data_IF_184848434266
#
_entry.id   IF_184848434266
#
_cell.length_a   1.000
_cell.length_b   1.000
_cell.length_c   1.000
_cell.angle_alpha   90.00
_cell.angle_beta   90.00
_cell.angle_gamma   90.00
#
_symmetry.space_group_name_H-M   'P 1'
#
loop_
_entity.id
_entity.type
_entity.pdbx_description
1 polymer ?
#
# COMPACT_ATOMS: atom_id res chain seq x y z
N UNK A 1 4.95 -27.62 14.34
CA UNK A 1 3.42 -26.80 15.11
C UNK A 1 3.47 -26.40 16.69
N UNK A 2 3.44 -25.05 17.45
CA UNK A 2 3.85 -24.94 18.91
C UNK A 2 3.62 -26.02 19.50
N UNK A 3 4.13 -27.02 20.83
CA UNK A 3 3.10 -28.11 21.96
C UNK A 3 2.17 -27.08 22.30
N UNK A 4 2.19 -25.74 22.16
CA UNK A 4 0.81 -25.17 23.25
C UNK A 4 -0.42 -25.18 22.32
N UNK A 5 -0.45 -25.29 20.93
CA UNK A 5 -1.39 -25.16 19.92
C UNK A 5 -1.91 -26.44 20.23
N UNK A 6 -0.94 -27.71 20.58
CA UNK A 6 -2.32 -28.95 20.21
C UNK A 6 -2.38 -29.52 21.21
N UNK A 7 -1.76 -28.79 22.60
CA UNK A 7 -2.89 -28.65 23.36
C UNK A 7 -4.22 -28.20 23.74
N UNK A 8 -3.98 -26.51 23.28
CA UNK A 8 -5.30 -26.02 23.11
C UNK A 8 -6.55 -26.51 22.29
N UNK A 9 -6.01 -27.19 20.89
CA UNK A 9 -6.95 -28.07 20.58
C UNK A 9 -7.69 -28.93 20.77
N UNK A 10 -6.43 -29.91 21.47
CA UNK A 10 -7.45 -31.25 21.97
C UNK A 10 -8.57 -30.49 23.10
N UNK A 11 -8.37 -29.21 23.97
CA UNK A 11 -9.30 -29.10 25.08
C UNK A 11 -10.67 -28.00 23.97
N UNK A 12 -10.14 -27.78 23.14
CA UNK A 12 -11.87 -27.39 22.43
C UNK A 12 -12.45 -28.74 21.50
N UNK A 13 -11.46 -29.87 20.83
CA UNK A 13 -12.19 -30.92 20.78
C UNK A 13 -13.26 -31.41 21.89
N UNK A 14 -12.47 -31.58 22.98
CA UNK A 14 -13.33 -31.95 24.36
C UNK A 14 -13.74 -31.39 24.89
N UNK A 15 -14.62 -30.01 24.63
CA UNK A 15 -15.44 -29.03 25.18
C UNK A 15 -16.78 -29.08 23.94
N UNK A 16 -16.24 -29.19 22.54
CA UNK A 16 -17.49 -29.75 21.92
C UNK A 16 -18.02 -31.15 21.35
N UNK A 17 -17.42 -32.18 21.91
CA UNK A 17 -17.78 -33.68 22.40
C UNK A 17 -18.92 -33.18 23.70
N UNK A 18 -18.30 -32.69 24.65
CA UNK A 18 -19.55 -31.99 25.78
C UNK A 18 -20.73 -31.26 25.43
N UNK A 19 -20.73 -30.60 24.51
CA UNK A 19 -21.49 -30.13 23.75
C UNK A 19 -22.49 -30.58 23.30
N UNK A 20 -22.31 -31.52 22.76
CA UNK A 20 -22.77 -32.09 21.58
C UNK A 20 -23.51 -33.26 22.40
N UNK A 21 -23.08 -34.28 23.55
CA UNK A 21 -23.77 -35.14 24.42
C UNK A 21 -25.21 -33.85 25.56
N UNK A 22 -24.81 -32.59 25.35
CA UNK A 22 -25.83 -32.00 26.13
C UNK A 22 -27.03 -31.42 25.27
N UNK A 23 -26.73 -32.01 23.70
CA UNK A 23 -27.77 -31.70 23.02
C UNK A 23 -27.66 -30.13 22.40
N UNK A 24 -26.74 -29.13 22.66
CA UNK A 24 -26.95 -27.70 22.87
C UNK A 24 -25.95 -27.33 21.19
N UNK A 25 -25.88 -28.63 20.74
CA UNK A 25 -25.23 -28.15 19.53
C UNK A 25 -25.70 -29.32 18.36
N UNK A 26 -26.39 -28.96 17.11
CA UNK A 26 -26.86 -29.74 16.18
C UNK A 26 -25.60 -29.93 15.37
N UNK A 27 -25.87 -31.51 15.54
CA UNK A 27 -24.40 -32.30 14.65
C UNK A 27 -23.62 -31.66 13.15
N UNK A 28 -22.97 -30.98 12.99
CA UNK A 28 -21.85 -30.63 12.04
C UNK A 28 -21.59 -32.13 11.83
N UNK A 29 -20.75 -32.51 10.78
CA UNK A 29 -19.61 -33.64 10.42
C UNK A 29 -18.58 -33.49 10.59
N UNK A 30 -18.30 -34.21 12.52
CA UNK A 30 -17.26 -34.24 12.78
C UNK A 30 -15.89 -35.32 12.53
N UNK A 31 -16.28 -35.64 11.32
CA UNK A 31 -15.72 -37.14 10.53
C UNK A 31 -14.52 -35.93 10.09
N UNK A 32 -15.15 -34.81 9.66
CA UNK A 32 -13.79 -33.81 8.62
C UNK A 32 -12.45 -33.53 9.37
N UNK A 33 -13.16 -33.40 11.22
CA UNK A 33 -12.57 -32.98 11.98
C UNK A 33 -11.27 -33.77 12.85
N UNK A 34 -11.59 -35.41 12.52
CA UNK A 34 -10.98 -36.66 12.78
C UNK A 34 -10.27 -36.65 11.55
N UNK A 35 -10.49 -36.94 10.39
CA UNK A 35 -9.91 -36.90 9.35
C UNK A 35 -8.37 -36.12 9.18
N UNK A 36 -8.85 -34.78 9.24
CA UNK A 36 -7.70 -33.99 9.42
C UNK A 36 -6.63 -33.96 10.68
N UNK A 37 -7.40 -34.54 11.79
CA UNK A 37 -6.38 -35.16 13.03
C UNK A 37 -5.41 -36.00 12.01
N UNK A 38 -5.92 -37.23 12.03
CA UNK A 38 -5.19 -38.47 11.01
C UNK A 38 -4.28 -37.71 10.33
N UNK A 39 -4.29 -37.40 9.34
CA UNK A 39 -3.79 -36.71 8.52
C UNK A 39 -2.90 -35.89 8.92
N UNK A 40 -3.02 -34.96 10.14
CA UNK A 40 -1.86 -34.05 10.80
C UNK A 40 -0.63 -35.05 11.69
N UNK A 41 -1.40 -36.23 11.77
CA UNK A 41 -0.35 -37.26 12.76
C UNK A 41 0.34 -38.36 11.27
N UNK A 42 -0.28 -38.43 10.34
CA UNK A 42 0.45 -39.61 9.11
C UNK A 42 1.46 -38.32 8.73
N UNK A 43 1.78 -36.80 8.70
CA UNK A 43 2.66 -35.74 8.03
C UNK A 43 3.43 -35.77 9.16
N UNK A 44 3.20 -36.37 10.25
CA UNK A 44 4.70 -36.29 11.86
C UNK A 44 5.20 -37.44 11.75
N UNK A 45 5.11 -38.15 10.83
CA UNK A 45 5.86 -39.78 10.91
C UNK A 45 6.92 -39.79 9.55
N UNK A 46 6.87 -39.23 8.99
CA UNK A 46 7.47 -38.71 7.72
C UNK A 46 8.32 -37.33 7.68
N UNK A 47 9.96 -37.51 7.51
CA UNK A 47 10.97 -36.40 6.89
C UNK A 47 10.99 -35.39 7.87
N UNK A 48 12.72 -35.20 8.11
CA UNK A 48 13.42 -34.28 8.35
C UNK A 48 13.12 -33.09 7.69
N UNK A 49 12.25 -32.56 7.06
CA UNK A 49 11.70 -31.21 7.09
C UNK A 49 11.52 -30.64 7.57
N UNK A 50 11.61 -30.20 9.17
CA UNK A 50 11.79 -29.13 9.77
C UNK A 50 13.94 -28.97 10.15
N UNK A 51 14.25 -29.39 9.60
CA UNK A 51 16.13 -28.87 9.60
C UNK A 51 15.97 -27.78 8.38
N UNK A 52 15.56 -27.84 7.20
CA UNK A 52 15.66 -27.13 6.45
C UNK A 52 14.68 -25.62 6.53
N UNK A 53 13.65 -26.38 7.17
CA UNK A 53 12.87 -24.97 7.12
C UNK A 53 13.09 -23.96 8.73
N UNK A 54 13.62 -24.77 9.68
CA UNK A 54 14.34 -24.04 10.95
C UNK A 54 15.48 -23.17 10.35
N UNK A 55 16.25 -24.25 9.13
CA UNK A 55 17.79 -23.12 8.91
C UNK A 55 16.82 -22.10 7.94
N UNK A 56 16.07 -21.93 7.47
CA UNK A 56 16.03 -20.68 6.46
C UNK A 56 14.59 -19.70 7.63
N UNK A 57 14.13 -20.09 8.76
CA UNK A 57 13.55 -19.34 10.04
C UNK A 57 14.38 -18.68 10.38
N UNK A 58 15.95 -19.50 10.73
CA UNK A 58 17.13 -19.25 11.32
C UNK A 58 17.79 -17.70 10.25
N UNK A 59 17.80 -18.01 9.00
CA UNK A 59 18.16 -17.34 7.87
C UNK A 59 17.52 -16.05 7.98
N UNK A 60 16.09 -15.99 7.90
CA UNK A 60 15.04 -14.93 8.12
C UNK A 60 16.03 -13.71 9.54
N UNK A 61 16.05 -14.62 10.64
CA UNK A 61 15.98 -13.95 11.85
C UNK A 61 17.42 -13.42 11.61
N UNK A 62 18.74 -13.69 11.17
CA UNK A 62 19.91 -13.29 10.86
C UNK A 62 19.65 -12.03 9.53
N UNK A 63 18.95 -12.41 8.81
CA UNK A 63 18.77 -11.42 7.42
C UNK A 63 18.33 -9.95 8.25
N UNK A 64 17.16 -10.58 9.07
CA UNK A 64 16.52 -9.25 9.76
C UNK A 64 17.28 -8.05 10.61
N UNK A 65 18.02 -8.91 11.50
CA UNK A 65 18.91 -8.20 12.28
C UNK A 65 20.03 -7.68 11.78
N UNK A 66 21.04 -8.26 10.53
CA UNK A 66 21.95 -7.68 10.02
C UNK A 66 21.31 -6.09 9.03
N UNK A 67 19.88 -6.58 8.21
CA UNK A 67 19.13 -5.41 8.24
C UNK A 67 18.85 -4.35 8.87
N UNK A 68 18.18 -4.73 9.85
CA UNK A 68 18.75 -3.70 11.02
C UNK A 68 19.99 -2.68 11.71
N UNK A 69 20.56 -4.05 11.61
CA UNK A 69 21.92 -3.15 12.18
C UNK A 69 22.69 -2.30 11.28
N UNK A 70 22.45 -2.87 9.64
CA UNK A 70 22.92 -2.19 8.64
C UNK A 70 21.76 -0.75 8.27
N UNK A 71 20.86 -0.70 8.94
CA UNK A 71 20.13 0.44 8.71
C UNK A 71 19.99 0.88 9.93
N UNK A 72 20.00 0.86 10.90
CA UNK A 72 20.53 1.39 12.27
C UNK A 72 21.48 2.39 12.19
N UNK A 73 22.74 1.85 11.55
CA UNK A 73 24.34 2.04 11.42
C UNK A 73 24.50 3.28 10.43
N UNK A 74 23.96 2.63 9.47
CA UNK A 74 24.27 3.06 8.19
C UNK A 74 23.43 3.74 7.19
N UNK A 75 22.55 3.16 6.92
CA UNK A 75 21.16 3.78 6.65
C UNK A 75 19.77 4.19 7.04
N UNK A 76 19.87 5.63 7.85
CA UNK A 76 18.60 5.88 8.50
C UNK A 76 17.30 5.62 7.73
N UNK A 77 16.79 4.79 8.10
CA UNK A 77 15.03 4.53 7.73
C UNK A 77 14.77 5.74 7.15
N UNK A 78 13.73 5.84 6.30
CA UNK A 78 12.53 6.51 5.77
C UNK A 78 13.37 8.39 5.82
N UNK A 79 14.93 8.24 5.47
CA UNK A 79 15.62 9.56 5.05
C UNK A 79 14.69 9.72 3.49
N UNK A 80 14.18 11.18 3.26
CA UNK A 80 13.48 11.48 1.97
C UNK A 80 14.70 12.45 1.98
N UNK A 81 15.27 12.38 0.17
CA UNK A 81 16.09 13.46 -0.25
C UNK A 81 15.80 14.01 -0.89
N UNK A 82 15.57 15.28 -0.56
CA UNK A 82 15.06 16.60 -1.24
C UNK A 82 16.36 17.03 -2.06
N UNK A 83 16.51 16.17 -3.68
CA UNK A 83 17.80 16.63 -4.08
C UNK A 83 17.49 18.20 -4.94
N UNK A 84 16.30 18.50 -4.89
CA UNK A 84 16.13 20.00 -5.14
C UNK A 84 16.33 20.68 -4.45
N UNK A 85 16.81 20.84 -3.28
CA UNK A 85 17.41 22.03 -2.03
C UNK A 85 18.54 21.84 -2.59
N UNK A 86 19.17 23.33 -2.11
CA UNK A 86 21.05 22.97 -1.81
C UNK A 86 20.86 22.27 -0.26
N UNK A 87 22.48 22.14 0.36
CA UNK A 87 22.52 21.38 1.30
C UNK A 87 23.06 22.85 2.21
N UNK A 88 22.09 23.53 2.18
CA UNK A 88 22.68 24.69 3.10
C UNK A 88 20.92 25.11 4.22
N UNK A 89 20.88 25.87 4.89
CA UNK A 89 19.51 26.15 5.93
C UNK A 89 18.82 26.61 5.04
N UNK A 90 17.64 25.65 4.88
CA UNK A 90 16.54 25.77 4.46
C UNK A 90 14.89 26.08 4.87
N UNK A 91 14.18 26.94 5.03
CA UNK A 91 12.75 26.79 5.78
C UNK A 91 12.40 25.44 6.01
N UNK A 92 11.27 25.23 7.00
CA UNK A 92 11.15 24.16 7.25
C UNK A 92 9.84 23.73 6.15
N UNK A 93 9.14 25.01 5.88
CA UNK A 93 7.79 24.90 5.46
C UNK A 93 8.20 24.52 3.63
N UNK A 94 8.54 25.11 3.36
CA UNK A 94 10.11 25.09 2.18
C UNK A 94 10.21 23.20 1.54
N UNK A 95 11.11 23.07 2.84
CA UNK A 95 11.21 21.43 2.96
C UNK A 95 10.65 20.96 3.24
N UNK A 96 9.02 21.01 3.98
CA UNK A 96 8.31 20.22 3.85
C UNK A 96 7.40 20.09 2.19
N UNK A 97 7.35 20.92 1.49
CA UNK A 97 7.06 20.80 0.60
C UNK A 97 8.08 20.20 -0.34
N UNK A 98 9.20 20.40 -0.59
CA UNK A 98 10.47 19.42 -1.12
C UNK A 98 10.44 18.24 -1.02
N UNK A 99 10.04 17.43 0.19
CA UNK A 99 10.12 16.26 1.01
C UNK A 99 8.95 15.35 0.52
N UNK A 100 7.93 16.58 0.63
CA UNK A 100 6.15 15.79 -0.15
C UNK A 100 6.69 15.51 -1.46
N UNK A 101 6.86 16.57 -2.12
CA UNK A 101 6.98 16.39 -3.91
C UNK A 101 8.14 15.06 -4.11
N UNK A 102 8.95 15.19 -3.62
CA UNK A 102 10.73 14.12 -3.67
C UNK A 102 9.73 12.74 -3.39
N UNK A 103 9.15 12.36 -2.35
CA UNK A 103 8.60 11.25 -2.26
C UNK A 103 7.52 11.25 -3.00
N UNK A 104 6.74 11.43 -3.66
CA UNK A 104 5.78 11.98 -4.58
C UNK A 104 6.63 11.59 -5.95
N UNK A 105 7.16 11.66 -6.53
CA UNK A 105 8.67 11.59 -7.49
C UNK A 105 9.03 10.22 -7.91
N UNK A 106 9.31 9.85 -6.49
CA UNK A 106 10.12 8.66 -5.96
C UNK A 106 9.10 7.63 -6.20
N UNK A 107 7.36 7.55 -5.81
CA UNK A 107 6.47 6.60 -6.03
C UNK A 107 6.58 6.72 -7.39
N UNK A 108 6.15 8.07 -8.79
CA UNK A 108 5.65 7.71 -10.05
C UNK A 108 6.73 7.08 -10.65
N UNK A 109 7.95 7.13 -10.28
CA UNK A 109 9.27 7.23 -10.81
C UNK A 109 9.72 5.67 -10.76
N UNK A 110 10.15 5.22 -9.66
CA UNK A 110 10.26 3.98 -9.01
C UNK A 110 9.06 2.59 -9.12
N UNK A 111 8.08 3.33 -8.65
CA UNK A 111 6.78 2.52 -8.76
C UNK A 111 6.15 2.20 -9.86
N UNK A 112 6.46 3.39 -11.20
CA UNK A 112 6.07 3.74 -12.26
C UNK A 112 4.71 3.22 -11.97
N UNK A 113 3.98 4.04 -11.11
CA UNK A 113 2.37 4.02 -11.00
C UNK A 113 1.68 4.39 -12.17
N UNK A 114 2.18 5.71 -13.07
CA UNK A 114 1.25 6.30 -14.80
C UNK A 114 1.09 4.51 -15.21
N UNK A 115 2.18 3.67 -15.31
CA UNK A 115 2.35 2.87 -16.66
C UNK A 115 1.87 1.53 -16.09
N UNK A 116 1.73 1.45 -14.55
CA UNK A 116 1.63 -0.02 -14.10
C UNK A 116 -0.07 -0.22 -13.07
N UNK A 117 -0.75 1.08 -12.78
CA UNK A 117 -1.88 0.84 -12.38
C UNK A 117 -2.82 1.05 -13.58
N UNK A 118 -3.50 -0.09 -13.56
CA UNK A 118 -4.86 0.25 -14.72
C UNK A 118 -6.12 0.97 -14.91
N UNK A 119 -5.43 2.50 -15.07
CA UNK A 119 -6.71 3.11 -14.79
C UNK A 119 -7.84 3.19 -15.99
N UNK A 120 -7.65 2.17 -16.80
CA UNK A 120 -8.44 1.67 -18.07
C UNK A 120 -9.33 0.45 -17.46
N UNK A 121 -10.65 0.79 -17.71
CA UNK A 121 -11.28 -0.16 -17.17
C UNK A 121 -12.38 -0.43 -18.06
N UNK A 122 -12.20 -0.14 -19.54
CA UNK A 122 -13.19 -0.14 -20.56
C UNK A 122 -13.13 -1.89 -20.64
N UNK A 123 -12.52 -2.54 -20.31
CA UNK A 123 -12.02 -3.83 -21.22
C UNK A 123 -13.57 -5.05 -19.92
N UNK A 124 -13.04 -4.46 -18.92
CA UNK A 124 -14.13 -4.91 -17.93
C UNK A 124 -15.45 -4.55 -17.96
N UNK A 125 -15.76 -3.19 -18.41
CA UNK A 125 -16.95 -2.58 -18.60
C UNK A 125 -17.48 -3.19 -19.62
N UNK A 126 -16.47 -3.86 -20.88
CA UNK A 126 -17.41 -4.66 -22.02
C UNK A 126 -17.56 -6.22 -21.80
N UNK A 127 -16.74 -6.77 -20.83
CA UNK A 127 -17.08 -7.75 -20.52
C UNK A 127 -18.24 -8.27 -19.46
N UNK A 128 -18.73 -7.09 -18.86
CA UNK A 128 -19.55 -7.21 -17.86
C UNK A 128 -20.84 -7.09 -18.68
N UNK A 129 -21.06 -6.25 -19.72
CA UNK A 129 -21.99 -6.14 -20.62
C UNK A 129 -22.05 -7.24 -21.65
N UNK A 130 -21.41 -8.04 -21.86
CA UNK A 130 -21.20 -9.48 -22.42
C UNK A 130 -21.81 -10.68 -21.55
N UNK A 131 -21.26 -10.12 -20.56
CA UNK A 131 -22.10 -11.98 -19.77
C UNK A 131 -23.30 -11.87 -19.61
N UNK A 132 -23.95 -12.67 -19.79
CA UNK A 132 -25.42 -12.66 -19.45
C UNK A 132 -25.80 -13.46 -18.24
N UNK A 133 -26.46 -12.06 -17.29
CA UNK A 133 -26.56 -11.83 -15.77
C UNK A 133 -28.11 -12.48 -16.20
N UNK A 134 -28.88 -13.94 -15.06
CA UNK A 134 -30.12 -14.01 -14.14
C UNK A 134 -30.84 -12.63 -13.52
N UNK A 135 -30.05 -11.76 -13.07
CA UNK A 135 -30.47 -9.92 -12.86
C UNK A 135 -29.50 -9.13 -13.50
N UNK A 136 -30.89 -8.31 -14.59
CA UNK A 136 -30.26 -7.45 -15.39
C UNK A 136 -30.42 -5.75 -14.42
N UNK A 137 -30.53 -5.79 -13.53
CA UNK A 137 -30.99 -4.56 -12.73
C UNK A 137 -29.81 -4.88 -11.70
N UNK A 138 -29.17 -6.00 -10.93
CA UNK A 138 -27.89 -5.88 -10.39
C UNK A 138 -26.53 -5.36 -11.48
N UNK A 139 -26.54 -6.49 -12.83
CA UNK A 139 -25.93 -6.04 -13.43
C UNK A 139 -25.46 -4.55 -14.12
N UNK A 140 -26.79 -4.12 -14.18
CA UNK A 140 -26.89 -2.01 -14.41
C UNK A 140 -26.11 -1.57 -13.63
N UNK A 141 -26.93 -1.99 -12.16
CA UNK A 141 -25.86 -1.32 -10.75
C UNK A 141 -24.48 -1.34 -10.63
N UNK A 142 -23.49 -2.56 -10.94
CA UNK A 142 -22.55 -2.68 -11.10
C UNK A 142 -21.95 -2.05 -12.50
N UNK A 143 -22.36 -1.81 -13.82
CA UNK A 143 -21.74 -1.24 -14.72
C UNK A 143 -21.79 0.17 -14.31
N UNK A 144 -23.01 0.45 -13.91
CA UNK A 144 -22.84 2.15 -13.44
C UNK A 144 -21.81 2.66 -12.65
N UNK A 145 -21.76 1.78 -11.25
CA UNK A 145 -20.47 1.87 -10.46
C UNK A 145 -19.13 1.76 -10.61
N UNK A 146 -18.86 0.74 -11.91
CA UNK A 146 -17.67 0.50 -12.17
C UNK A 146 -17.20 1.99 -13.30
N UNK A 147 -18.24 2.16 -13.67
CA UNK A 147 -18.22 3.48 -14.30
C UNK A 147 -17.66 4.83 -13.54
N UNK A 148 -18.50 5.06 -12.49
CA UNK A 148 -18.63 5.94 -11.78
C UNK A 148 -16.93 5.74 -11.59
N UNK A 149 -16.17 4.79 -11.15
CA UNK A 149 -14.84 4.55 -10.67
C UNK A 149 -14.03 4.76 -11.43
N UNK A 150 -14.27 4.20 -13.02
CA UNK A 150 -13.08 4.62 -14.32
C UNK A 150 -13.59 6.11 -13.99
N UNK A 151 -14.14 6.76 -14.25
CA UNK A 151 -14.32 8.13 -14.10
C UNK A 151 -13.53 9.08 -13.00
N UNK A 152 -13.31 8.41 -12.13
CA UNK A 152 -12.50 8.68 -10.88
C UNK A 152 -10.97 8.57 -10.76
N UNK A 153 -10.85 7.28 -11.41
CA UNK A 153 -9.47 6.77 -11.38
C UNK A 153 -9.10 7.77 -12.92
N UNK A 154 -9.51 8.09 -14.10
CA UNK A 154 -8.89 9.24 -15.18
C UNK A 154 -9.00 10.21 -14.83
N UNK A 155 -9.85 10.99 -13.58
CA UNK A 155 -9.44 13.07 -12.98
C UNK A 155 -8.26 12.33 -12.39
N UNK A 156 -8.19 11.30 -11.30
CA UNK A 156 -6.83 11.06 -10.54
C UNK A 156 -5.66 11.03 -11.70
N UNK A 157 -5.92 9.98 -12.43
CA UNK A 157 -4.29 9.74 -13.49
C UNK A 157 -4.13 11.52 -14.21
N UNK A 158 -5.12 12.08 -14.56
CA UNK A 158 -4.89 13.82 -14.83
C UNK A 158 -4.16 14.28 -14.17
N UNK A 159 -4.49 14.35 -12.97
CA UNK A 159 -4.42 15.28 -11.34
C UNK A 159 -2.53 14.57 -11.35
N UNK A 160 -2.31 13.14 -11.05
CA UNK A 160 -1.07 13.16 -10.73
C UNK A 160 -0.26 13.60 -12.17
N UNK A 161 -0.54 13.15 -13.39
CA UNK A 161 0.32 13.77 -14.76
C UNK A 161 0.72 15.08 -14.31
N UNK A 162 -0.49 15.85 -14.32
CA UNK A 162 -0.67 17.49 -13.94
C UNK A 162 0.57 17.88 -12.76
N UNK A 163 0.45 17.39 -11.52
CA UNK A 163 1.18 17.43 -10.41
C UNK A 163 2.74 17.32 -10.77
N UNK A 164 2.83 16.05 -11.49
CA UNK A 164 4.72 15.80 -11.54
C UNK A 164 4.88 16.86 -12.71
N UNK A 165 4.42 16.77 -13.58
CA UNK A 165 4.91 17.88 -14.47
C UNK A 165 5.08 19.18 -14.28
N UNK A 166 4.10 20.08 -13.44
CA UNK A 166 3.98 21.42 -12.76
C UNK A 166 5.59 20.94 -11.57
N UNK A 167 5.78 20.14 -10.66
CA UNK A 167 7.05 19.91 -9.86
C UNK A 167 8.34 20.00 -10.55
N UNK A 168 8.39 19.05 -11.69
CA UNK A 168 9.45 18.87 -12.45
C UNK A 168 10.07 19.49 -13.66
N UNK A 169 8.94 20.80 -14.19
CA UNK A 169 9.30 21.20 -15.50
C UNK A 169 9.00 23.10 -14.98
N UNK A 170 7.96 23.19 -14.30
CA UNK A 170 6.86 24.40 -14.07
C UNK A 170 8.02 24.86 -12.70
N UNK A 171 7.95 24.27 -11.93
CA UNK A 171 8.46 24.83 -10.52
C UNK A 171 9.96 25.15 -10.50
N UNK A 172 11.17 24.19 -10.93
CA UNK A 172 11.95 24.53 -10.99
C UNK A 172 12.81 25.62 -11.97
N UNK A 173 11.46 26.61 -12.51
CA UNK A 173 12.16 27.39 -13.49
C UNK A 173 12.21 28.87 -12.70
N UNK A 174 11.40 28.90 -11.54
CA UNK A 174 11.15 29.57 -10.48
C UNK A 174 12.64 29.80 -9.76
N UNK A 175 13.42 31.00 -9.44
CA UNK A 175 14.46 31.54 -8.80
C UNK A 175 13.92 31.31 -7.16
N UNK A 176 15.28 30.33 -6.64
CA UNK A 176 15.05 30.28 -5.20
C UNK A 176 15.28 31.39 -4.35
N UNK A 177 15.03 32.21 -3.25
CA UNK A 177 14.13 33.25 -2.72
C UNK A 177 15.77 33.46 -1.85
N UNK A 178 16.42 32.49 -1.87
CA UNK A 178 18.24 33.02 -1.41
C UNK A 178 19.18 33.51 -2.16
N UNK A 179 18.16 34.17 -3.41
CA UNK A 179 19.05 34.89 -4.41
C UNK A 179 18.24 36.29 -4.98
N UNK A 180 17.19 36.56 -3.64
CA UNK A 180 16.15 38.02 -4.32
C UNK A 180 17.20 39.19 -4.22
N UNK A 181 17.11 39.73 -5.35
CA UNK A 181 17.67 41.00 -5.65
C UNK A 181 17.51 41.84 -4.59
N UNK A 182 17.90 43.57 -5.01
CA UNK A 182 17.40 43.81 -4.46
C UNK A 182 15.93 45.28 -4.60
N UNK A 183 15.83 44.18 -6.07
CA UNK A 183 14.51 44.59 -6.45
C UNK A 183 13.20 43.61 -6.83
N UNK A 184 13.08 42.83 -5.57
CA UNK A 184 12.34 41.90 -5.31
C UNK A 184 10.71 42.03 -5.53
N UNK A 185 10.22 41.69 -6.20
CA UNK A 185 8.44 42.07 -6.47
C UNK A 185 8.25 41.00 -5.46
N UNK A 186 7.40 41.55 -3.79
CA UNK A 186 6.75 40.58 -3.19
C UNK A 186 5.31 39.94 -3.57
N UNK A 187 4.54 40.94 -4.18
CA UNK A 187 3.27 40.17 -4.93
C UNK A 187 3.75 38.84 -5.92
N UNK A 188 4.71 38.84 -6.46
CA UNK A 188 5.18 38.11 -7.74
C UNK A 188 5.51 36.51 -6.34
N UNK A 189 6.19 37.05 -5.32
CA UNK A 189 6.49 35.90 -4.21
C UNK A 189 5.46 35.69 -3.77
N UNK A 190 3.88 36.48 -3.35
CA UNK A 190 3.27 35.70 -2.68
C UNK A 190 2.40 34.82 -3.67
N UNK A 191 2.17 35.15 -4.79
CA UNK A 191 1.65 34.68 -5.87
C UNK A 191 2.46 32.88 -5.66
N UNK A 192 3.79 32.68 -5.71
CA UNK A 192 4.50 31.51 -5.76
C UNK A 192 3.77 31.29 -4.66
N UNK A 193 4.12 31.36 -3.43
CA UNK A 193 3.49 31.01 -2.31
C UNK A 193 1.67 30.48 -2.06
N UNK A 194 1.52 30.84 -2.54
CA UNK A 194 -0.04 30.51 -2.92
C UNK A 194 -0.18 29.44 -3.53
N UNK A 195 0.69 29.36 -4.58
CA UNK A 195 0.84 28.52 -6.00
C UNK A 195 1.04 26.88 -4.97
N UNK A 196 1.94 27.18 -4.68
CA UNK A 196 2.77 26.06 -4.15
C UNK A 196 1.97 25.40 -2.97
N UNK A 197 1.18 26.31 -2.50
CA UNK A 197 0.54 25.69 -0.88
C UNK A 197 -0.97 25.11 -1.96
N UNK A 198 -1.15 25.62 -2.89
CA UNK A 198 -2.26 24.97 -3.42
C UNK A 198 -2.14 23.40 -4.46
N UNK A 199 -0.93 23.53 -4.70
CA UNK A 199 -0.65 21.99 -5.18
C UNK A 199 0.02 21.09 -4.27
N UNK A 200 0.43 21.94 -2.82
CA UNK A 200 0.79 20.56 -1.67
C UNK A 200 -0.60 20.40 -1.10
N UNK A 201 -1.73 20.57 -1.14
CA UNK A 201 -3.37 20.50 -0.58
C UNK A 201 -3.90 19.82 -1.48
N UNK A 202 -3.67 19.86 -2.75
CA UNK A 202 -4.01 18.75 -4.03
C UNK A 202 -3.12 17.36 -3.89
N UNK A 203 -1.95 17.71 -3.93
CA UNK A 203 -0.79 16.61 -3.48
C UNK A 203 -1.50 15.72 -1.72
N UNK A 204 -1.70 16.23 -0.86
CA UNK A 204 -2.61 15.92 0.25
C UNK A 204 -3.76 15.06 -0.21
N UNK A 205 -4.24 15.70 -1.23
CA UNK A 205 -6.13 14.98 -1.32
C UNK A 205 -5.71 13.90 -2.15
N UNK A 206 -5.04 13.63 -2.93
CA UNK A 206 -4.67 12.30 -3.99
C UNK A 206 -4.09 11.35 -2.90
N UNK A 207 -3.32 11.74 -1.92
CA UNK A 207 -2.87 10.80 -1.01
C UNK A 207 -3.48 9.60 -1.16
N UNK A 208 -4.74 9.73 -0.72
CA UNK A 208 -5.77 8.52 -0.20
C UNK A 208 -5.71 7.56 -1.24
N UNK A 209 -5.70 8.24 -2.87
CA UNK A 209 -5.62 7.18 -3.64
C UNK A 209 -4.15 6.45 -3.87
N UNK A 210 -3.21 7.03 -3.47
CA UNK A 210 -2.01 6.37 -3.97
C UNK A 210 -1.37 5.16 -2.82
N UNK A 211 -2.63 5.08 -2.14
CA UNK A 211 -2.19 4.08 -0.96
C UNK A 211 -2.84 2.48 -0.73
N UNK A 212 -3.66 2.16 -2.00
CA UNK A 212 -4.59 0.79 -1.86
C UNK A 212 -4.03 -0.13 -2.66
#
# INVERSE_FOLDING_TARGET
MNPKTVKMLKKRIKKIDKQIEKGTLKTYPIEGLKDRMHDLQEKRKHFPHNFYWWLSQLKRKIGDKYYYCKCFLFHRYNVVKAKTLPPTWVDRDLLLLHASFAIFCDVIENEKLLENVGWDHTEEIEKMIKEDWEDKQSQKINIILLQEKHREDQKLEKELKYLYNWWKVTRPERQEEMSKPSNWDYDKDNKYYEEDTDHLIRLMKIRSALWT
#
